data_IF_209086864531
#
_entry.id   IF_209086864531
#
_cell.length_a   1.000
_cell.length_b   1.000
_cell.length_c   1.000
_cell.angle_alpha   90.00
_cell.angle_beta   90.00
_cell.angle_gamma   90.00
#
_symmetry.space_group_name_H-M   'P 1'
#
loop_
_entity.id
_entity.type
_entity.pdbx_description
1 polymer ?
#
# COMPACT_ATOMS: atom_id res chain seq x y z
N UNK A 1 -4.27 29.06 10.72
CA UNK A 1 -4.70 28.61 9.54
C UNK A 1 -4.36 29.49 8.60
N UNK A 2 -4.14 30.30 8.22
CA UNK A 2 -3.56 30.90 6.76
C UNK A 2 -2.49 30.36 6.34
N UNK A 3 -1.65 29.37 7.17
CA UNK A 3 -0.60 28.53 6.61
C UNK A 3 -0.92 27.22 6.11
N UNK A 4 -2.23 26.84 6.63
CA UNK A 4 -2.67 25.62 6.19
C UNK A 4 -3.26 25.50 4.85
N UNK A 5 -3.89 26.98 4.53
CA UNK A 5 -4.98 27.32 3.51
C UNK A 5 -3.64 27.06 1.96
N UNK A 6 -2.77 27.81 2.58
CA UNK A 6 -1.41 28.23 2.06
C UNK A 6 -0.66 26.72 1.41
N UNK A 7 -0.38 25.94 2.18
CA UNK A 7 -0.26 24.78 1.97
C UNK A 7 -0.90 23.91 1.02
N UNK A 8 -2.50 23.97 0.90
CA UNK A 8 -3.40 22.98 0.38
C UNK A 8 -3.52 23.66 -0.97
N UNK A 9 -3.17 25.02 -1.12
CA UNK A 9 -3.68 25.78 -2.28
C UNK A 9 -2.06 25.43 -3.23
N UNK A 10 -1.11 25.67 -2.73
CA UNK A 10 0.12 25.29 -3.62
C UNK A 10 0.31 23.78 -3.32
N UNK A 11 -0.32 22.37 -3.05
CA UNK A 11 -0.39 21.10 -3.35
C UNK A 11 -1.87 20.98 -4.83
N UNK A 12 -2.86 21.93 -4.75
CA UNK A 12 -3.91 21.92 -5.58
C UNK A 12 -3.24 22.66 -6.97
N UNK A 13 -2.32 23.49 -6.83
CA UNK A 13 -2.04 23.94 -7.76
C UNK A 13 -0.63 23.47 -8.05
N UNK A 14 0.14 22.36 -7.88
CA UNK A 14 1.26 21.46 -7.94
C UNK A 14 0.36 20.56 -9.12
N UNK A 15 -1.10 20.30 -8.78
CA UNK A 15 -1.99 19.32 -9.59
C UNK A 15 -2.21 19.80 -10.72
N UNK A 16 -2.36 20.84 -11.03
CA UNK A 16 -2.63 21.57 -12.34
C UNK A 16 -2.15 21.86 -13.27
N UNK A 17 -0.44 21.43 -13.13
CA UNK A 17 0.05 21.83 -14.46
C UNK A 17 1.15 20.12 -14.72
N UNK A 18 0.18 19.98 -15.49
CA UNK A 18 1.04 19.06 -16.59
C UNK A 18 0.21 18.17 -17.60
N UNK A 19 -0.53 18.81 -18.82
CA UNK A 19 -1.24 18.30 -19.61
C UNK A 19 -0.22 17.26 -20.63
N UNK A 20 0.59 16.19 -19.81
CA UNK A 20 1.09 15.65 -19.89
C UNK A 20 0.03 14.02 -20.18
N UNK A 21 0.23 14.23 -22.07
CA UNK A 21 -0.35 12.81 -22.72
C UNK A 21 -0.37 11.24 -22.15
N UNK A 22 -1.15 10.86 -21.15
CA UNK A 22 -1.38 9.75 -20.89
C UNK A 22 -1.44 8.28 -22.02
N UNK A 23 -0.47 7.57 -22.42
CA UNK A 23 -0.70 6.32 -22.98
C UNK A 23 -1.77 5.63 -23.03
N UNK A 24 -1.73 5.06 -21.66
CA UNK A 24 -3.08 4.10 -21.20
C UNK A 24 -3.43 4.41 -20.18
N UNK A 25 -4.87 4.47 -20.21
CA UNK A 25 -5.95 5.40 -18.35
C UNK A 25 -5.99 3.87 -17.22
N UNK A 26 -6.11 2.76 -17.53
CA UNK A 26 -6.35 2.08 -16.83
C UNK A 26 -5.41 0.89 -16.86
N UNK A 27 -4.37 0.12 -15.87
CA UNK A 27 -3.87 -0.97 -15.69
C UNK A 27 -4.57 -1.96 -14.93
N UNK A 28 -4.75 -3.02 -14.97
CA UNK A 28 -5.22 -4.45 -14.22
C UNK A 28 -3.89 -5.35 -13.62
N UNK A 29 -4.15 -6.05 -12.53
CA UNK A 29 -2.41 -6.63 -12.34
C UNK A 29 -3.02 -7.80 -11.43
N UNK A 30 -2.04 -8.73 -11.24
CA UNK A 30 -1.99 -9.47 -10.27
C UNK A 30 -0.89 -9.29 -8.99
N UNK A 31 -0.83 -9.61 -8.04
CA UNK A 31 0.19 -9.18 -6.84
C UNK A 31 0.46 -10.35 -5.58
N UNK A 32 1.40 -10.67 -5.43
CA UNK A 32 1.74 -11.86 -4.45
C UNK A 32 3.33 -11.34 -3.44
N UNK A 33 3.74 -11.70 -2.46
CA UNK A 33 4.41 -11.34 -1.45
C UNK A 33 4.26 -12.04 -0.27
N UNK A 34 5.33 -11.49 0.30
CA UNK A 34 5.64 -11.65 2.30
C UNK A 34 4.44 -10.52 2.70
N UNK A 35 3.81 -10.87 3.62
CA UNK A 35 3.63 -10.47 4.81
C UNK A 35 4.19 -10.48 6.07
N UNK A 36 3.66 -9.60 6.79
CA UNK A 36 4.51 -9.81 8.31
C UNK A 36 3.61 -8.36 8.96
N UNK A 37 3.53 -9.22 10.03
CA UNK A 37 3.12 -8.09 11.40
C UNK A 37 3.93 -7.46 12.20
N UNK A 38 3.93 -6.51 12.59
CA UNK A 38 4.55 -5.43 13.12
C UNK A 38 3.29 -4.99 14.67
N UNK A 39 3.45 -5.33 15.68
CA UNK A 39 2.70 -4.83 16.96
C UNK A 39 2.83 -5.37 18.00
N UNK A 40 2.39 -5.26 19.15
CA UNK A 40 2.73 -5.85 20.45
C UNK A 40 2.74 -7.09 20.50
N UNK A 41 2.42 -8.42 19.55
CA UNK A 41 2.54 -9.77 19.26
C UNK A 41 3.80 -9.56 18.98
N UNK A 42 4.55 -8.73 18.23
CA UNK A 42 6.19 -9.03 17.63
C UNK A 42 7.11 -8.37 17.78
N UNK A 43 7.26 -7.88 18.80
CA UNK A 43 8.81 -6.98 19.39
C UNK A 43 10.02 -7.53 19.03
N UNK A 44 10.13 -8.43 18.62
CA UNK A 44 11.41 -8.66 18.21
C UNK A 44 12.07 -8.87 16.56
N UNK A 45 11.73 -7.59 15.52
CA UNK A 45 11.91 -7.03 14.72
C UNK A 45 11.29 -7.24 13.40
N UNK A 46 11.59 -6.78 12.22
CA UNK A 46 11.12 -6.56 10.63
C UNK A 46 11.48 -7.80 10.32
N UNK A 47 10.55 -8.31 9.27
CA UNK A 47 10.53 -9.91 9.25
C UNK A 47 10.71 -11.12 9.64
N UNK A 48 10.16 -11.23 11.01
CA UNK A 48 9.95 -12.70 11.34
C UNK A 48 8.39 -12.47 11.58
N UNK A 49 8.08 -14.19 11.40
CA UNK A 49 6.80 -15.29 11.16
C UNK A 49 6.34 -14.34 10.04
N UNK A 50 7.17 -14.51 8.88
CA UNK A 50 6.67 -14.35 7.73
C UNK A 50 5.60 -14.92 6.95
N UNK A 51 4.36 -14.63 6.19
CA UNK A 51 3.10 -15.15 5.75
C UNK A 51 3.13 -14.97 4.55
N UNK A 52 2.52 -15.30 3.63
CA UNK A 52 1.95 -14.50 1.99
C UNK A 52 1.04 -14.07 2.08
N UNK A 53 1.06 -13.39 0.89
CA UNK A 53 0.03 -12.38 0.91
C UNK A 53 -0.22 -12.51 -0.91
N UNK A 54 -1.53 -12.64 -1.39
CA UNK A 54 -1.76 -12.13 -2.42
C UNK A 54 -3.06 -11.35 -2.95
N UNK A 55 -3.16 -10.99 -4.20
CA UNK A 55 -3.89 -10.31 -4.66
C UNK A 55 -4.15 -9.28 -6.01
N UNK A 56 -5.48 -8.71 -6.36
CA UNK A 56 -5.58 -8.21 -7.49
C UNK A 56 -5.33 -6.73 -7.15
N UNK A 57 -4.70 -5.89 -8.11
CA UNK A 57 -4.58 -4.30 -8.53
C UNK A 57 -5.40 -4.06 -9.20
N UNK A 58 -5.70 -2.66 -9.35
CA UNK A 58 -6.68 -1.96 -10.93
C UNK A 58 -5.77 -0.48 -10.16
N UNK A 59 -5.18 0.05 -11.24
CA UNK A 59 -4.91 1.40 -11.34
C UNK A 59 -5.36 2.05 -12.39
N UNK A 60 -5.79 3.23 -11.74
CA UNK A 60 -6.16 4.68 -12.87
C UNK A 60 -5.25 5.55 -13.18
N UNK A 61 -4.89 5.43 -13.96
CA UNK A 61 -3.53 6.22 -14.33
C UNK A 61 -3.76 7.94 -14.34
N UNK A 62 -3.65 9.07 -13.68
CA UNK A 62 -4.58 10.47 -14.25
C UNK A 62 -3.54 11.26 -15.22
N UNK A 63 -2.26 10.94 -15.38
CA UNK A 63 -1.36 10.98 -15.72
C UNK A 63 -0.17 10.82 -15.28
N UNK A 64 1.07 10.89 -16.34
CA UNK A 64 2.48 10.11 -16.28
C UNK A 64 2.56 9.98 -14.91
N UNK A 65 2.77 11.10 -14.10
CA UNK A 65 3.64 11.00 -12.55
C UNK A 65 2.35 10.60 -11.75
N UNK A 66 0.90 10.40 -11.82
CA UNK A 66 -0.15 10.17 -10.88
C UNK A 66 -1.04 9.22 -11.01
N UNK A 67 -1.32 8.07 -10.48
CA UNK A 67 -2.08 7.35 -10.48
C UNK A 67 -3.12 6.86 -9.27
N UNK A 68 -4.17 6.86 -9.42
CA UNK A 68 -4.95 5.85 -7.95
C UNK A 68 -5.02 4.38 -8.01
N UNK A 69 -4.55 3.94 -7.37
CA UNK A 69 -4.35 2.27 -7.16
C UNK A 69 -5.22 1.69 -6.00
N UNK A 70 -5.75 0.76 -6.65
CA UNK A 70 -6.97 0.06 -6.20
C UNK A 70 -6.61 -0.88 -5.79
N UNK A 71 -6.49 -2.14 -4.51
CA UNK A 71 -5.55 -3.21 -4.19
C UNK A 71 -7.03 -4.11 -3.74
N UNK A 72 -7.18 -5.01 -3.52
CA UNK A 72 -7.84 -6.19 -3.02
C UNK A 72 -7.05 -7.16 -2.76
N UNK A 73 -6.49 -7.01 -1.54
CA UNK A 73 -5.62 -8.90 -1.13
C UNK A 73 -6.02 -9.37 -0.13
N UNK A 74 -6.16 -10.53 -0.07
CA UNK A 74 -5.91 -11.65 0.48
C UNK A 74 -4.53 -11.76 1.40
N UNK A 75 -4.29 -12.28 3.06
CA UNK A 75 -3.44 -12.53 3.14
C UNK A 75 -3.40 -13.12 4.95
N UNK A 76 -2.52 -13.63 5.39
CA UNK A 76 -2.56 -14.27 6.57
C UNK A 76 -1.60 -13.31 7.66
N UNK A 77 -1.09 -13.23 9.22
CA UNK A 77 -0.62 -12.43 9.45
C UNK A 77 -0.52 -13.38 10.67
N UNK A 78 0.78 -14.18 10.97
CA UNK A 78 1.25 -14.66 12.59
C UNK A 78 1.92 -13.64 13.36
N UNK A 79 2.02 -13.73 14.96
CA UNK A 79 2.38 -13.54 16.07
C UNK A 79 2.95 -14.78 16.86
N UNK A 80 4.19 -14.65 17.27
CA UNK A 80 4.50 -15.33 18.00
C UNK A 80 5.61 -14.55 19.31
N UNK A 81 4.49 -14.77 20.58
CA UNK A 81 5.03 -14.24 21.77
C UNK A 81 5.99 -14.82 22.50
N UNK A 82 6.40 -15.99 22.32
CA UNK A 82 6.75 -17.09 23.22
C UNK A 82 8.64 -16.04 22.97
N UNK A 83 8.89 -15.54 22.33
CA UNK A 83 10.23 -15.86 21.63
C UNK A 83 10.81 -14.21 22.34
N UNK A 84 9.97 -13.59 22.48
CA UNK A 84 10.74 -12.04 23.09
C UNK A 84 11.23 -11.89 24.43
N UNK A 85 12.52 -10.74 24.59
CA UNK A 85 13.10 -10.71 25.76
C UNK A 85 12.31 -10.43 26.57
N UNK A 86 10.91 -9.98 26.53
CA UNK A 86 9.99 -9.43 27.56
C UNK A 86 8.87 -10.27 27.24
N UNK A 87 9.13 -11.50 28.03
CA UNK A 87 7.93 -11.91 28.44
C UNK A 87 6.79 -11.36 29.33
N UNK A 88 5.80 -10.89 28.21
CA UNK A 88 4.66 -10.34 28.47
C UNK A 88 4.13 -11.51 29.87
N UNK A 89 3.48 -10.84 30.43
CA UNK A 89 2.44 -11.58 31.47
C UNK A 89 1.64 -12.68 31.25
N UNK A 90 1.68 -13.97 31.02
CA UNK A 90 1.19 -14.43 30.36
C UNK A 90 -0.18 -14.78 31.82
N UNK A 91 -1.05 -13.73 31.04
CA UNK A 91 -2.30 -14.05 32.25
C UNK A 91 -2.62 -15.95 32.11
N UNK A 92 -2.24 -16.31 33.03
CA UNK A 92 -2.09 -18.41 32.77
C UNK A 92 -1.27 -18.95 32.28
N UNK A 93 -0.08 -18.69 31.98
CA UNK A 93 0.63 -19.45 31.46
C UNK A 93 0.48 -19.21 29.81
N UNK A 94 -0.61 -19.27 29.60
CA UNK A 94 -0.28 -19.43 27.75
C UNK A 94 0.31 -18.86 26.71
N UNK A 95 0.62 -19.37 25.80
CA UNK A 95 1.34 -18.87 24.78
C UNK A 95 0.89 -17.73 23.73
N UNK A 96 1.22 -16.55 23.54
CA UNK A 96 0.01 -16.16 23.04
C UNK A 96 0.93 -16.86 21.30
N UNK A 97 0.44 -17.46 20.60
CA UNK A 97 -0.03 -17.52 19.04
C UNK A 97 -0.82 -17.32 18.97
N UNK A 98 -0.85 -16.40 17.71
CA UNK A 98 -1.93 -16.00 16.65
C UNK A 98 -1.65 -16.15 15.11
N UNK A 99 -2.76 -16.92 14.06
CA UNK A 99 -2.68 -16.96 12.90
C UNK A 99 -3.97 -16.57 12.39
N UNK A 100 -3.59 -14.95 12.49
CA UNK A 100 -5.30 -14.74 11.46
C UNK A 100 -5.44 -14.39 10.35
N UNK A 101 -6.55 -14.70 9.30
CA UNK A 101 -6.12 -14.29 8.15
C UNK A 101 -7.33 -13.16 7.88
N UNK A 102 -6.72 -12.05 7.13
CA UNK A 102 -7.43 -10.81 6.95
C UNK A 102 -7.58 -11.03 4.97
N UNK A 103 -8.34 -10.34 5.00
CA UNK A 103 -8.91 -9.45 3.69
C UNK A 103 -8.74 -8.15 3.48
N UNK A 104 -8.20 -7.34 2.56
CA UNK A 104 -7.87 -5.69 2.74
C UNK A 104 -8.54 -5.26 1.39
N UNK A 105 -8.79 -4.01 1.25
CA UNK A 105 -9.28 -3.57 0.29
C UNK A 105 -8.95 -2.17 0.48
N UNK A 106 -7.75 -1.60 -0.51
CA UNK A 106 -6.98 -0.25 -0.47
C UNK A 106 -7.42 0.82 -1.58
N UNK A 107 -7.48 2.16 -1.20
CA UNK A 107 -7.59 2.97 -2.52
C UNK A 107 -6.36 3.88 -1.91
N UNK A 108 -5.06 3.95 -2.86
CA UNK A 108 -3.71 4.75 -2.58
C UNK A 108 -3.86 5.65 -3.99
N UNK A 109 -3.02 6.95 -3.74
CA UNK A 109 -2.96 7.91 -4.33
C UNK A 109 -1.04 7.77 -4.88
N UNK A 110 -0.59 7.33 -5.96
CA UNK A 110 0.56 7.12 -6.41
C UNK A 110 1.58 8.40 -7.00
N UNK A 111 2.68 8.72 -6.60
CA UNK A 111 3.44 9.73 -7.09
C UNK A 111 4.75 9.21 -7.95
N UNK A 112 4.66 8.89 -9.01
CA UNK A 112 6.07 8.51 -9.83
C UNK A 112 6.81 9.82 -9.80
N UNK A 113 7.95 9.70 -9.18
CA UNK A 113 9.13 10.30 -9.30
C UNK A 113 9.47 10.95 -11.11
N UNK A 114 9.25 9.77 -12.04
CA UNK A 114 9.25 10.11 -13.43
C UNK A 114 8.11 9.60 -14.31
N UNK A 115 7.58 10.87 -14.93
CA UNK A 115 7.09 10.57 -16.07
C UNK A 115 7.22 8.98 -16.57
N UNK A 116 5.96 8.23 -16.58
CA UNK A 116 5.72 6.82 -16.85
C UNK A 116 5.31 6.56 -17.92
N UNK A 117 6.11 5.66 -19.03
CA UNK A 117 5.26 5.13 -20.67
C UNK A 117 6.38 3.85 -20.89
N UNK A 118 6.19 4.09 -22.10
CA UNK A 118 7.07 3.11 -23.37
C UNK A 118 8.58 3.58 -23.23
N UNK A 119 8.58 4.44 -23.01
CA UNK A 119 10.06 5.30 -23.21
C UNK A 119 10.26 5.74 -24.44
N UNK A 120 9.29 5.98 -25.48
CA UNK A 120 9.37 6.28 -26.71
C UNK A 120 8.66 7.41 -27.35
N UNK A 121 9.50 8.39 -28.00
CA UNK A 121 9.32 9.81 -28.48
C UNK A 121 10.46 10.91 -27.91
N UNK A 122 9.59 12.13 -27.89
CA UNK A 122 10.78 13.39 -27.39
C UNK A 122 9.89 13.83 -25.60
N UNK A 123 9.21 13.23 -25.57
CA UNK A 123 8.17 13.84 -24.59
C UNK A 123 8.93 13.43 -22.79
N UNK A 124 9.76 11.99 -23.13
CA UNK A 124 10.65 11.84 -22.06
C UNK A 124 10.24 11.01 -21.39
N UNK A 125 9.46 10.20 -21.48
CA UNK A 125 8.74 9.43 -20.64
C UNK A 125 9.78 7.97 -20.29
N UNK A 126 9.66 7.91 -18.92
CA UNK A 126 10.50 6.31 -18.58
C UNK A 126 9.64 5.25 -18.52
N UNK A 127 10.43 3.96 -19.22
CA UNK A 127 10.13 3.00 -18.73
C UNK A 127 10.06 2.50 -17.37
N UNK A 128 11.00 2.82 -16.63
CA UNK A 128 11.22 2.75 -14.79
C UNK A 128 11.16 4.36 -14.15
N UNK A 129 10.20 3.77 -13.07
CA UNK A 129 10.20 5.19 -12.36
C UNK A 129 9.85 3.96 -10.81
N UNK A 130 10.54 4.76 -10.00
CA UNK A 130 10.05 4.78 -8.38
C UNK A 130 8.31 5.44 -8.16
N UNK A 131 8.34 5.20 -7.16
CA UNK A 131 7.26 5.60 -6.44
C UNK A 131 6.74 6.08 -5.19
N UNK A 132 6.21 6.77 -4.74
CA UNK A 132 5.14 6.80 -3.42
C UNK A 132 3.81 6.20 -3.03
N UNK A 133 3.46 6.05 -2.10
CA UNK A 133 2.05 5.58 -2.42
C UNK A 133 1.73 5.65 -1.09
N UNK A 134 0.04 6.52 -0.98
CA UNK A 134 -0.43 7.02 0.41
C UNK A 134 -1.82 6.91 0.03
N UNK A 135 -2.93 5.99 1.17
CA UNK A 135 -4.41 6.18 0.80
C UNK A 135 -4.89 5.93 2.08
N UNK A 136 -6.14 5.32 1.99
CA UNK A 136 -6.91 4.44 2.91
C UNK A 136 -7.35 3.16 2.34
N UNK A 137 -7.83 2.54 3.34
CA UNK A 137 -8.36 0.87 3.33
C UNK A 137 -8.97 0.76 4.19
N UNK A 138 -9.71 -0.64 3.86
CA UNK A 138 -10.21 -1.55 4.99
C UNK A 138 -9.78 -3.15 4.98
N UNK A 139 -9.53 -3.31 6.64
CA UNK A 139 -8.97 -4.43 6.54
C UNK A 139 -9.98 -5.59 7.32
N UNK A 140 -10.85 -6.70 6.62
CA UNK A 140 -11.09 -7.83 7.62
C UNK A 140 -10.77 -8.43 8.26
N UNK A 141 -10.22 -8.93 9.64
CA UNK A 141 -9.27 -9.66 10.23
C UNK A 141 -10.66 -10.01 11.31
N UNK A 142 -10.78 -11.43 11.53
CA UNK A 142 -11.56 -12.05 12.30
C UNK A 142 -13.21 -11.86 12.55
N UNK A 143 -13.87 -11.40 11.63
CA UNK A 143 -14.96 -10.47 11.36
C UNK A 143 -14.95 -9.10 12.17
N UNK A 144 -13.89 -9.12 12.10
CA UNK A 144 -13.84 -7.43 12.12
C UNK A 144 -13.40 -6.18 11.14
N UNK A 145 -14.14 -5.63 11.16
CA UNK A 145 -14.03 -4.28 10.14
C UNK A 145 -12.96 -3.61 10.95
N UNK A 146 -11.95 -2.89 9.98
CA UNK A 146 -10.88 -1.65 10.78
C UNK A 146 -10.36 -1.17 9.55
N UNK A 147 -10.46 0.11 9.87
CA UNK A 147 -9.83 1.03 8.72
C UNK A 147 -8.27 1.40 9.25
N UNK A 148 -8.08 1.22 7.90
CA UNK A 148 -6.14 1.43 8.14
C UNK A 148 -5.83 2.31 7.12
N UNK A 149 -4.47 2.97 7.16
CA UNK A 149 -3.72 3.88 6.07
C UNK A 149 -2.66 3.40 5.87
N UNK A 150 -2.42 2.88 4.91
CA UNK A 150 -1.34 2.07 3.82
C UNK A 150 -0.47 3.15 3.40
N UNK A 151 0.88 3.49 3.51
CA UNK A 151 1.87 4.30 3.57
C UNK A 151 2.98 3.47 2.69
N UNK A 152 3.28 4.21 1.52
CA UNK A 152 4.59 2.70 0.86
C UNK A 152 5.07 3.62 -0.34
N UNK A 153 6.19 2.59 -0.34
CA UNK A 153 6.71 3.09 -2.00
C UNK A 153 7.38 2.05 -2.78
N UNK A 154 7.64 2.14 -3.72
CA UNK A 154 7.42 0.94 -5.07
C UNK A 154 8.44 1.24 -5.81
N UNK A 155 8.95 0.35 -7.21
CA UNK A 155 9.40 0.55 -8.14
C UNK A 155 8.58 -0.28 -9.60
N UNK A 156 8.63 0.31 -10.78
CA UNK A 156 7.58 -0.11 -11.74
C UNK A 156 8.37 -0.14 -13.02
N UNK A 157 8.30 -0.76 -13.55
CA UNK A 157 9.10 -1.51 -14.72
C UNK A 157 8.08 -1.79 -16.24
N UNK A 158 8.26 -1.14 -17.21
CA UNK A 158 7.58 -1.68 -18.52
C UNK A 158 8.55 -2.02 -19.13
N UNK A 159 8.22 -3.63 -19.49
CA UNK A 159 9.06 -4.55 -20.16
C UNK A 159 8.54 -4.54 -21.34
N UNK A 160 7.31 -4.69 -22.07
CA UNK A 160 6.92 -4.39 -22.98
C UNK A 160 5.74 -3.32 -22.98
N UNK A 161 5.49 -2.40 -24.37
CA UNK A 161 4.24 -1.42 -24.42
C UNK A 161 3.08 -1.57 -23.33
N UNK A 162 2.44 -3.12 -22.85
CA UNK A 162 0.98 -3.00 -22.36
C UNK A 162 1.87 -3.79 -21.01
N UNK A 163 2.83 -4.37 -20.80
CA UNK A 163 3.26 -5.49 -19.61
C UNK A 163 3.64 -4.51 -18.96
N UNK A 164 4.10 -4.32 -17.58
CA UNK A 164 4.59 -3.53 -16.44
C UNK A 164 4.86 -4.54 -15.55
N UNK A 165 6.37 -4.82 -14.48
CA UNK A 165 6.46 -5.51 -13.41
C UNK A 165 6.69 -4.51 -12.25
N UNK A 166 6.47 -4.73 -11.19
CA UNK A 166 7.16 -4.09 -10.16
C UNK A 166 7.46 -4.73 -8.87
N UNK A 167 7.63 -3.95 -8.19
CA UNK A 167 7.98 -4.12 -6.25
C UNK A 167 7.49 -3.10 -5.80
N UNK A 168 6.82 -3.45 -4.72
CA UNK A 168 5.56 -2.64 -3.72
C UNK A 168 5.67 -2.88 -2.51
N UNK A 169 6.63 -2.09 -1.80
CA UNK A 169 6.36 -2.41 -0.16
C UNK A 169 5.39 -1.35 0.43
N UNK A 170 4.75 -1.87 1.37
CA UNK A 170 3.51 -0.50 2.37
C UNK A 170 3.49 -1.39 3.05
N UNK A 171 3.27 -0.16 4.62
CA UNK A 171 2.93 -0.45 6.12
C UNK A 171 1.49 -0.14 5.95
N UNK A 172 0.64 -0.73 6.78
CA UNK A 172 -0.68 -0.34 6.50
C UNK A 172 -0.99 -0.43 8.19
N UNK A 173 -1.03 0.77 8.41
CA UNK A 173 -1.21 1.51 9.83
C UNK A 173 -2.99 1.34 10.42
N UNK A 174 -2.96 0.17 10.90
CA UNK A 174 -4.56 -0.01 11.50
C UNK A 174 -4.87 1.08 12.09
N UNK A 175 -6.26 1.47 12.19
CA UNK A 175 -7.19 2.32 13.70
C UNK A 175 -7.34 1.93 14.46
N UNK A 176 -7.42 0.23 14.89
CA UNK A 176 -8.12 -0.52 15.82
C UNK A 176 -6.64 -1.14 16.26
N UNK A 177 -7.00 -2.02 17.53
CA UNK A 177 -6.18 -2.85 18.50
C UNK A 177 -6.50 -4.09 18.27
N UNK A 178 -7.98 -4.55 17.85
CA UNK A 178 -7.79 -5.69 17.49
C UNK A 178 -7.88 -6.63 16.32
N UNK A 179 -6.80 -6.09 15.53
CA UNK A 179 -6.10 -6.89 15.01
C UNK A 179 -5.60 -8.84 15.17
N UNK A 180 -4.80 -8.50 16.43
CA UNK A 180 -4.13 -9.88 17.05
C UNK A 180 -5.30 -10.41 18.27
N UNK A 181 -6.44 -9.74 18.07
CA UNK A 181 -7.68 -10.39 18.76
C UNK A 181 -7.68 -10.39 20.44
N UNK A 182 -6.49 -9.28 20.91
CA UNK A 182 -6.03 -8.96 22.56
C UNK A 182 -6.72 -7.81 22.93
N UNK A 183 -7.65 -7.40 23.71
CA UNK A 183 -7.95 -6.45 24.14
C UNK A 183 -7.09 -6.16 25.11
N UNK A 184 -6.65 -4.90 24.74
CA UNK A 184 -5.11 -4.09 26.08
C UNK A 184 -4.75 -4.48 27.16
N UNK A 185 -3.65 -5.20 26.67
CA UNK A 185 -3.44 -6.10 27.80
C UNK A 185 -2.48 -5.02 29.13
N UNK A 186 -2.24 -3.97 28.78
CA UNK A 186 -1.88 -3.28 29.63
C UNK A 186 -2.79 -2.08 30.22
N UNK A 187 -4.05 -1.78 29.70
CA UNK A 187 -4.82 -0.74 30.19
C UNK A 187 -3.76 0.41 30.17
N UNK A 188 -2.72 0.41 28.50
CA UNK A 188 -2.41 2.18 28.28
C UNK A 188 -3.36 2.27 27.58
N UNK A 189 -4.20 3.91 28.03
CA UNK A 189 -4.63 4.84 27.12
C UNK A 189 -3.83 4.75 25.53
N UNK A 190 -4.50 4.37 24.76
CA UNK A 190 -4.37 4.38 23.49
C UNK A 190 -4.57 5.77 22.94
N UNK A 191 -3.32 6.55 22.15
CA UNK A 191 -3.37 7.70 21.65
C UNK A 191 -3.88 7.27 19.90
N UNK A 192 -3.85 8.65 19.18
CA UNK A 192 -4.53 8.23 17.82
C UNK A 192 -4.02 7.77 16.85
N UNK A 193 -2.52 7.32 17.08
CA UNK A 193 -1.32 6.84 16.77
C UNK A 193 -0.35 5.83 17.39
N UNK A 194 -0.90 5.73 19.07
CA UNK A 194 0.29 5.19 19.85
C UNK A 194 -0.47 3.70 20.17
N UNK A 195 0.31 2.34 20.12
CA UNK A 195 -0.02 1.27 20.27
C UNK A 195 -1.10 0.88 19.96
N UNK A 196 -0.85 0.86 18.31
CA UNK A 196 -2.02 0.14 17.40
C UNK A 196 -1.05 -1.00 16.26
N UNK A 197 -1.90 -1.60 15.95
CA UNK A 197 -1.56 -3.06 15.22
C UNK A 197 -1.02 -2.64 13.32
N UNK A 198 -0.47 -2.89 13.18
CA UNK A 198 0.61 -2.68 11.93
C UNK A 198 0.40 -3.81 11.31
N UNK A 199 0.93 -4.00 9.64
CA UNK A 199 1.20 -4.76 8.92
C UNK A 199 2.12 -4.39 8.16
N UNK A 200 3.21 -5.35 7.08
CA UNK A 200 3.78 -4.61 6.05
C UNK A 200 3.17 -5.96 5.28
N UNK A 201 3.02 -5.36 3.71
CA UNK A 201 3.37 -5.99 2.50
C UNK A 201 4.57 -6.03 1.64
N UNK A 202 5.23 -6.87 1.36
CA UNK A 202 6.07 -6.25 0.43
C UNK A 202 5.60 -7.49 -0.63
N UNK A 203 5.08 -6.65 -1.96
CA UNK A 203 4.77 -7.56 -3.23
C UNK A 203 5.66 -7.30 -4.63
N UNK A 204 5.54 -8.05 -5.19
CA UNK A 204 5.84 -8.09 -7.08
C UNK A 204 4.64 -8.27 -7.25
N UNK A 205 4.10 -7.65 -8.80
CA UNK A 205 3.47 -7.45 -9.38
C UNK A 205 3.45 -7.16 -10.76
N UNK A 206 2.42 -8.28 -11.34
CA UNK A 206 2.31 -8.24 -13.16
C UNK A 206 0.96 -7.46 -13.68
N UNK A 207 1.29 -6.38 -14.57
CA UNK A 207 -0.12 -5.79 -14.64
C UNK A 207 0.29 -5.35 -16.22
N UNK A 208 -1.17 -5.49 -16.53
CA UNK A 208 -1.15 -5.42 -18.19
C UNK A 208 -2.14 -3.73 -18.28
N UNK A 209 -1.96 -2.91 -19.03
CA UNK A 209 -2.66 -1.55 -19.47
C UNK A 209 -3.66 -2.16 -20.54
N UNK A 210 -4.65 -1.48 -20.25
CA UNK A 210 -5.72 -1.68 -20.57
C UNK A 210 -5.90 0.29 -21.02
N UNK A 211 -7.31 0.60 -22.30
CA UNK A 211 -7.68 1.70 -22.83
C UNK A 211 -6.51 3.04 -23.04
N UNK A 212 -5.95 2.29 -23.79
CA UNK A 212 -5.58 3.03 -24.69
C UNK A 212 -6.08 4.57 -25.07
N UNK A 213 -5.02 5.66 -24.57
CA UNK A 213 -5.97 6.80 -25.94
C UNK A 213 -4.76 7.35 -26.93
N UNK A 214 -5.96 7.09 -27.68
CA UNK A 214 -5.43 7.49 -29.09
C UNK A 214 -5.28 9.01 -29.31
N UNK A 215 -4.13 9.89 -29.97
CA UNK A 215 -4.53 11.14 -30.07
C UNK A 215 -5.40 11.27 -31.18
N UNK A 216 -6.18 12.12 -31.28
CA UNK A 216 -7.27 13.02 -32.12
C UNK A 216 -5.77 13.37 -32.46
N UNK A 217 -5.49 12.93 -34.00
CA UNK A 217 -5.01 14.35 -34.77
C UNK A 217 -6.03 15.49 -35.53
N UNK A 218 -5.90 16.32 -34.66
CA UNK A 218 -6.99 17.01 -35.23
C UNK A 218 -5.69 18.45 -36.12
N UNK A 219 -6.09 17.78 -37.12
CA UNK A 219 -5.46 18.85 -38.41
C UNK A 219 -6.88 19.62 -38.64
N UNK A 220 -6.39 21.13 -37.82
CA UNK A 220 -6.66 22.18 -38.24
C UNK A 220 -6.02 22.96 -38.75
#
# INVERSE_FOLDING_TARGET
>A
MARLYSVIATILFAVSVQAQELEYALELGAMGGPSFYTGDGNLNGFYKNVTMAGGLMGRYNINPRMALKFDLGYGSVKGDGSKGKNKYPAKNGQKWNFNNSLVDLGCQYELNFWGYGTGTGYKGHKRFTPYIQMGLGFTVCNKELTMNIPVGFGVKYKFRPRWNVGLDWSMRFSLSDKLDGIEDPYKVKSGFLKNKDSYSWTMVYISYDLCPKYRKCTNE
#
